data_IF_901237851251
#
_entry.id   IF_901237851251
#
_cell.length_a   1.000
_cell.length_b   1.000
_cell.length_c   1.000
_cell.angle_alpha   90.00
_cell.angle_beta   90.00
_cell.angle_gamma   90.00
#
_symmetry.space_group_name_H-M   'P 1'
#
loop_
_entity.id
_entity.type
_entity.pdbx_description
1 polymer ?
#
# COMPACT_ATOMS: atom_id res chain seq x y z
N UNK A 1 15.28 17.27 -52.99
CA UNK A 1 15.12 17.09 -50.92
C UNK A 1 15.49 15.57 -51.11
N UNK A 2 16.95 14.83 -50.12
CA UNK A 2 17.47 13.34 -50.42
C UNK A 2 16.58 13.32 -49.03
N UNK A 3 16.01 11.94 -49.23
CA UNK A 3 14.84 10.82 -48.87
C UNK A 3 16.24 10.21 -47.86
N UNK A 4 16.48 10.31 -46.77
CA UNK A 4 16.51 9.24 -45.80
C UNK A 4 15.50 8.25 -45.47
N UNK A 5 15.78 7.25 -46.35
CA UNK A 5 15.44 5.90 -46.23
C UNK A 5 15.50 4.92 -45.03
N UNK A 6 15.08 5.02 -44.02
CA UNK A 6 15.23 4.38 -42.99
C UNK A 6 14.81 3.01 -42.87
N UNK A 7 15.71 2.00 -42.94
CA UNK A 7 15.32 0.43 -43.72
C UNK A 7 15.36 -0.29 -42.23
N UNK A 8 13.92 -0.12 -41.96
CA UNK A 8 13.11 -0.48 -40.35
C UNK A 8 13.93 -1.89 -40.21
N UNK A 9 13.87 -3.00 -40.58
CA UNK A 9 15.06 -3.75 -40.41
C UNK A 9 16.06 -3.75 -39.63
N UNK A 10 16.38 -2.40 -39.87
CA UNK A 10 18.30 -2.54 -38.87
C UNK A 10 17.31 -1.79 -37.42
N UNK A 11 16.25 -1.50 -37.43
CA UNK A 11 15.32 -1.14 -36.19
C UNK A 11 15.33 -1.94 -35.05
N UNK A 12 15.27 -3.20 -35.89
CA UNK A 12 14.55 -4.31 -34.45
C UNK A 12 16.03 -4.52 -33.58
N UNK A 13 17.42 -4.70 -33.85
CA UNK A 13 18.33 -4.52 -32.70
C UNK A 13 17.92 -3.18 -31.90
N UNK A 14 17.65 -2.07 -32.53
CA UNK A 14 17.82 -0.95 -31.15
C UNK A 14 16.66 -0.94 -30.47
N UNK A 15 15.84 -1.83 -30.87
CA UNK A 15 14.33 -1.62 -29.94
C UNK A 15 14.77 -2.70 -28.86
N UNK A 16 15.34 -3.88 -29.27
CA UNK A 16 15.76 -5.13 -28.54
C UNK A 16 16.63 -4.35 -27.32
N UNK A 17 17.42 -3.27 -27.25
CA UNK A 17 18.59 -2.85 -26.66
C UNK A 17 17.71 -1.47 -26.09
N UNK A 18 16.76 -0.73 -26.28
CA UNK A 18 15.64 -0.18 -25.73
C UNK A 18 15.06 -0.92 -24.63
N UNK A 19 14.25 -2.07 -25.05
CA UNK A 19 13.76 -2.70 -24.31
C UNK A 19 14.47 -3.11 -23.25
N UNK A 20 15.99 -4.13 -22.96
CA UNK A 20 16.48 -4.27 -22.71
C UNK A 20 17.45 -3.40 -21.39
N UNK A 21 17.23 -2.11 -22.06
CA UNK A 21 17.98 -0.79 -21.02
C UNK A 21 17.05 -0.25 -20.38
N UNK A 22 15.36 -0.57 -20.61
CA UNK A 22 14.03 0.02 -19.88
C UNK A 22 13.52 -1.37 -18.81
N UNK A 23 14.42 -2.39 -18.86
CA UNK A 23 14.15 -3.37 -18.01
C UNK A 23 15.02 -3.77 -16.78
N UNK A 24 16.29 -3.30 -17.29
CA UNK A 24 17.63 -2.85 -16.42
C UNK A 24 17.04 -1.85 -15.57
N UNK A 25 17.12 -0.72 -16.44
CA UNK A 25 16.53 0.47 -14.93
C UNK A 25 15.38 0.02 -14.46
N UNK A 26 14.55 -0.63 -14.75
CA UNK A 26 13.60 -0.85 -14.02
C UNK A 26 13.78 -2.08 -12.41
N UNK A 27 14.76 -2.94 -13.17
CA UNK A 27 15.07 -3.55 -12.00
C UNK A 27 16.70 -2.74 -11.05
N UNK A 28 16.83 -1.98 -11.49
CA UNK A 28 17.81 -1.19 -10.49
C UNK A 28 17.15 -0.12 -10.18
N UNK A 29 16.19 0.78 -10.47
CA UNK A 29 15.25 1.57 -9.82
C UNK A 29 14.55 0.79 -8.60
N UNK A 30 15.02 0.22 -7.69
CA UNK A 30 14.42 -0.15 -6.22
C UNK A 30 14.41 1.18 -5.71
N UNK A 31 12.79 1.52 -5.24
CA UNK A 31 12.68 2.02 -3.94
C UNK A 31 12.01 0.22 -3.39
N UNK A 32 13.21 -0.35 -2.44
CA UNK A 32 12.82 -1.48 -1.86
C UNK A 32 12.92 -1.33 -0.85
N UNK A 33 12.94 0.20 -0.09
CA UNK A 33 12.76 0.92 0.97
C UNK A 33 11.46 1.43 0.84
N UNK A 34 10.51 1.32 1.08
CA UNK A 34 9.22 2.65 1.17
C UNK A 34 10.04 3.58 2.71
N UNK A 35 10.28 4.49 2.24
CA UNK A 35 10.85 5.16 2.59
C UNK A 35 9.89 5.11 4.47
N UNK A 36 9.77 5.17 5.77
CA UNK A 36 8.68 5.42 6.50
C UNK A 36 7.90 6.74 6.60
N UNK A 37 6.83 6.57 6.33
CA UNK A 37 6.01 7.89 6.27
C UNK A 37 6.13 8.44 7.24
N UNK A 38 6.64 8.27 8.18
CA UNK A 38 6.82 8.76 9.64
C UNK A 38 8.41 8.40 10.03
N UNK A 39 9.36 9.32 10.01
CA UNK A 39 10.61 9.71 10.37
C UNK A 39 11.13 9.42 11.74
N UNK A 40 10.26 9.30 12.71
CA UNK A 40 9.77 9.04 13.86
C UNK A 40 9.25 7.85 14.45
N UNK A 41 8.79 6.94 13.69
CA UNK A 41 8.20 5.98 13.58
C UNK A 41 8.76 4.78 13.62
N UNK A 42 8.90 4.10 14.73
CA UNK A 42 9.38 2.53 15.28
C UNK A 42 9.62 1.64 14.22
N UNK A 43 10.82 1.40 13.80
CA UNK A 43 11.02 0.22 12.51
C UNK A 43 10.31 -1.08 13.11
N UNK A 44 8.94 -0.96 12.93
CA UNK A 44 8.26 -2.77 13.03
C UNK A 44 9.07 -3.59 11.83
N UNK A 45 8.71 -4.49 12.51
CA UNK A 45 9.73 -6.10 11.83
C UNK A 45 8.57 -5.92 10.52
N UNK A 46 8.96 -6.16 9.28
CA UNK A 46 7.57 -6.37 8.27
C UNK A 46 6.66 -7.82 8.81
N UNK A 47 7.78 -8.76 9.45
CA UNK A 47 7.41 -9.98 9.81
C UNK A 47 6.17 -10.19 10.48
N UNK A 48 5.49 -8.91 11.13
CA UNK A 48 4.74 -8.43 12.44
C UNK A 48 3.20 -8.34 11.64
N UNK A 49 3.34 -7.85 10.50
CA UNK A 49 2.15 -7.43 10.35
C UNK A 49 1.80 -8.36 9.28
N UNK A 50 2.63 -9.31 8.91
CA UNK A 50 2.37 -10.60 8.03
C UNK A 50 1.69 -11.88 9.10
N UNK A 51 2.08 -11.88 9.92
CA UNK A 51 1.80 -12.44 11.42
C UNK A 51 0.13 -12.76 11.08
N UNK A 52 -0.09 -10.95 11.59
CA UNK A 52 -1.76 -10.73 11.86
C UNK A 52 -1.97 -10.50 10.87
N UNK A 53 -1.78 -10.99 9.04
CA UNK A 53 -2.36 -11.17 8.07
C UNK A 53 -3.11 -12.28 7.98
N UNK A 54 -2.39 -13.50 8.47
CA UNK A 54 -2.29 -15.30 8.45
C UNK A 54 -3.20 -15.32 9.18
N UNK A 55 -3.45 -14.16 10.77
CA UNK A 55 -4.65 -14.50 11.60
C UNK A 55 -6.12 -14.51 11.17
N UNK A 56 -6.06 -12.84 10.48
CA UNK A 56 -7.26 -12.02 9.92
C UNK A 56 -7.99 -13.47 8.89
N UNK A 57 -6.97 -13.59 7.69
CA UNK A 57 -7.51 -14.97 6.78
C UNK A 57 -7.93 -16.15 7.49
N UNK A 58 -7.30 -16.77 8.09
CA UNK A 58 -8.04 -17.81 8.99
C UNK A 58 -9.46 -17.46 9.22
N UNK A 59 -9.61 -16.82 10.32
CA UNK A 59 -10.49 -16.46 10.86
C UNK A 59 -11.76 -16.16 9.85
N UNK A 60 -11.12 -15.10 8.78
CA UNK A 60 -12.27 -15.29 7.58
C UNK A 60 -12.50 -16.45 7.00
N UNK A 61 -11.83 -17.32 6.62
CA UNK A 61 -12.14 -18.74 6.11
C UNK A 61 -12.74 -19.09 6.86
N UNK A 62 -12.96 -19.46 8.38
CA UNK A 62 -13.59 -20.01 9.75
C UNK A 62 -15.38 -19.42 9.54
N UNK A 63 -15.08 -18.23 9.08
CA UNK A 63 -16.60 -17.25 9.09
C UNK A 63 -17.29 -17.39 7.95
N UNK A 64 -16.70 -17.73 7.32
CA UNK A 64 -16.97 -18.07 5.54
C UNK A 64 -17.65 -19.38 5.14
N UNK A 65 -16.61 -20.60 6.41
CA UNK A 65 -17.12 -22.37 5.94
C UNK A 65 -18.25 -22.75 7.33
N UNK A 66 -18.12 -21.83 8.23
CA UNK A 66 -18.88 -21.90 9.52
C UNK A 66 -20.72 -21.29 8.70
N UNK A 67 -21.79 -22.28 9.71
CA UNK A 67 -23.08 -21.68 9.84
C UNK A 67 -22.70 -19.76 10.61
N UNK A 68 -23.51 -18.75 9.48
CA UNK A 68 -23.29 -17.51 9.95
C UNK A 68 -23.52 -16.90 11.47
N UNK A 69 -22.75 -16.46 12.07
CA UNK A 69 -22.11 -15.71 13.50
C UNK A 69 -23.81 -16.02 14.40
N UNK A 70 -24.08 -16.24 15.46
CA UNK A 70 -24.82 -15.88 16.53
C UNK A 70 -25.09 -14.40 16.67
N UNK A 71 -26.33 -13.56 17.14
CA UNK A 71 -25.82 -12.19 17.17
C UNK A 71 -25.06 -12.28 18.68
N UNK A 72 -25.61 -13.33 19.67
CA UNK A 72 -24.62 -13.24 20.68
C UNK A 72 -23.30 -13.41 20.66
N UNK A 73 -22.63 -14.38 19.74
CA UNK A 73 -20.97 -14.73 19.13
C UNK A 73 -20.52 -13.42 18.60
N UNK A 74 -21.37 -12.99 17.64
CA UNK A 74 -21.57 -11.61 16.83
C UNK A 74 -21.07 -10.10 17.92
N UNK A 75 -21.66 -9.80 19.05
CA UNK A 75 -22.05 -9.07 20.08
C UNK A 75 -20.42 -9.27 20.87
N UNK A 76 -19.97 -10.73 21.27
CA UNK A 76 -19.20 -11.20 21.94
C UNK A 76 -17.61 -10.75 20.83
N UNK A 77 -17.89 -10.95 19.75
CA UNK A 77 -16.40 -10.86 19.15
C UNK A 77 -16.01 -9.39 19.29
N UNK A 78 -17.29 -8.91 18.27
CA UNK A 78 -17.19 -7.45 17.93
C UNK A 78 -16.58 -6.77 19.13
N UNK A 79 -16.97 -6.54 20.64
CA UNK A 79 -16.55 -6.03 22.12
C UNK A 79 -15.07 -6.12 22.08
N UNK A 80 -14.55 -7.25 21.58
CA UNK A 80 -13.10 -7.42 21.71
C UNK A 80 -12.28 -6.39 20.87
N UNK A 81 -12.64 -5.92 19.60
CA UNK A 81 -12.18 -5.19 18.75
C UNK A 81 -13.32 -4.24 17.24
N UNK A 82 -12.63 -4.62 16.56
CA UNK A 82 -12.89 -3.66 15.59
C UNK A 82 -13.74 -4.12 14.97
N UNK A 83 -13.23 -5.56 14.90
CA UNK A 83 -14.83 -6.90 14.22
C UNK A 83 -14.34 -7.87 14.67
N UNK A 84 -15.51 -9.02 14.33
CA UNK A 84 -15.21 -10.52 14.45
C UNK A 84 -14.52 -10.95 13.54
N UNK A 85 -13.47 -10.21 13.45
CA UNK A 85 -12.48 -11.10 12.18
C UNK A 85 -11.32 -10.16 12.14
N UNK A 86 -11.08 -9.37 12.47
CA UNK A 86 -9.75 -8.52 12.53
C UNK A 86 -9.40 -7.94 14.43
N UNK A 87 -10.55 -8.57 15.22
CA UNK A 87 -10.23 -8.38 16.02
C UNK A 87 -9.59 -6.85 17.04
N UNK A 88 -8.74 -7.10 17.70
CA UNK A 88 -8.01 -5.39 18.05
C UNK A 88 -6.82 -5.17 17.16
N UNK A 89 -6.40 -5.63 15.42
CA UNK A 89 -5.39 -5.54 15.10
C UNK A 89 -5.16 -3.88 14.86
N UNK A 90 -4.06 -3.60 15.65
CA UNK A 90 -3.17 -1.68 15.36
C UNK A 90 -4.16 -1.01 15.76
N UNK A 91 -5.60 -1.48 16.96
CA UNK A 91 -6.41 -0.96 17.12
C UNK A 91 -5.97 0.91 17.54
N UNK A 92 -4.55 0.50 18.18
CA UNK A 92 -3.95 1.54 19.05
C UNK A 92 -3.30 2.71 17.90
N UNK A 93 -3.03 2.05 16.64
CA UNK A 93 -2.42 2.72 16.04
C UNK A 93 -3.26 3.66 14.63
N UNK A 94 -4.76 3.04 14.91
CA UNK A 94 -5.73 3.75 14.05
C UNK A 94 -6.20 5.31 14.84
N UNK A 95 -6.13 5.98 13.51
CA UNK A 95 -6.90 7.24 13.74
C UNK A 95 -8.14 7.50 14.63
N UNK A 96 -8.14 8.07 15.94
CA UNK A 96 -9.31 8.16 16.62
C UNK A 96 -9.67 9.42 17.17
N UNK A 97 -10.62 9.96 17.56
CA UNK A 97 -10.91 11.15 18.46
C UNK A 97 -9.78 12.28 19.41
N UNK A 98 -9.37 11.19 20.03
CA UNK A 98 -7.93 11.39 21.41
C UNK A 98 -6.77 10.99 20.59
N UNK A 99 -6.52 10.71 19.36
CA UNK A 99 -5.24 10.81 19.26
C UNK A 99 -4.98 11.53 17.75
N UNK A 100 -6.47 11.85 17.42
CA UNK A 100 -6.35 12.62 15.68
C UNK A 100 -6.67 14.25 15.81
N UNK A 101 -6.61 15.09 17.01
CA UNK A 101 -6.99 16.17 17.19
C UNK A 101 -6.33 17.17 16.26
N UNK A 102 -5.29 16.89 15.62
CA UNK A 102 -4.12 17.43 14.84
C UNK A 102 -4.00 16.84 13.61
N UNK A 103 -4.93 15.65 12.94
CA UNK A 103 -4.34 15.11 12.09
C UNK A 103 -4.79 15.57 10.68
N UNK A 104 -3.73 15.62 9.78
CA UNK A 104 -4.01 16.40 8.36
C UNK A 104 -5.25 15.65 7.76
N UNK A 105 -6.13 16.59 7.50
CA UNK A 105 -7.57 15.62 7.03
C UNK A 105 -7.02 15.24 5.40
N UNK A 106 -7.74 13.89 5.04
CA UNK A 106 -7.40 13.20 3.66
C UNK A 106 -7.29 14.45 2.59
N UNK A 107 -8.52 15.34 2.90
CA UNK A 107 -8.34 16.51 1.79
C UNK A 107 -6.97 16.75 1.54
N UNK A 108 -6.66 17.38 2.95
CA UNK A 108 -5.46 18.41 2.89
C UNK A 108 -3.95 17.55 2.61
N UNK A 109 -4.77 16.34 2.80
CA UNK A 109 -2.89 15.59 2.56
C UNK A 109 -3.13 15.50 1.05
N UNK A 110 -4.26 15.03 -0.13
CA UNK A 110 -4.43 15.10 -1.14
C UNK A 110 -3.91 16.07 -1.68
N UNK A 111 -4.21 17.50 -1.41
CA UNK A 111 -4.06 18.47 -1.40
C UNK A 111 -2.66 19.30 -1.86
N UNK A 112 -1.85 18.73 -0.82
CA UNK A 112 -0.57 18.98 -0.30
C UNK A 112 0.09 17.93 -1.42
N UNK A 113 -0.29 16.79 -1.66
CA UNK A 113 0.28 15.79 -2.15
C UNK A 113 0.26 16.60 -3.99
N UNK A 114 -1.15 16.68 -4.09
CA UNK A 114 -0.75 17.59 -5.26
C UNK A 114 -0.34 19.04 -5.73
N UNK A 115 -0.20 19.71 -5.00
CA UNK A 115 0.35 21.13 -5.01
C UNK A 115 2.26 20.58 -5.22
N UNK A 116 2.76 19.36 -4.65
CA UNK A 116 3.91 19.00 -4.30
C UNK A 116 4.65 18.18 -6.05
N UNK A 117 3.46 17.47 -6.39
CA UNK A 117 3.53 17.31 -8.16
C UNK A 117 3.28 18.02 -8.83
N UNK A 118 2.70 18.88 -8.77
CA UNK A 118 2.59 20.38 -9.92
C UNK A 118 3.19 21.49 -9.70
N UNK A 119 4.03 21.06 -8.44
CA UNK A 119 5.03 22.42 -8.37
C UNK A 119 4.81 23.28 -7.99
N UNK A 120 3.77 23.41 -7.59
CA UNK A 120 3.21 24.63 -6.75
C UNK A 120 3.30 25.13 -5.50
N UNK A 121 4.52 24.23 -4.97
CA UNK A 121 4.74 24.60 -3.45
C UNK A 121 5.63 26.39 -3.28
N UNK A 122 4.65 26.95 -2.72
CA UNK A 122 5.71 28.60 -2.43
C UNK A 122 6.65 28.24 -1.39
#
# INVERSE_FOLDING_TARGET
MRSIRLNLSALRPVRFLLVAFACAMLFFSTPAYSAPANPTGTRVAPQQGEEKLLGIEKETQEATLKNPLTLEETAEKANKGLNEIQGDADRDKMFNPGNSQGATSVEQAAKEALEKVTGKSK
#
